data_IF_724965746927
#
_entry.id   IF_724965746927
#
_cell.length_a   1.000
_cell.length_b   1.000
_cell.length_c   1.000
_cell.angle_alpha   90.00
_cell.angle_beta   90.00
_cell.angle_gamma   90.00
#
_symmetry.space_group_name_H-M   'P 1'
#
loop_
_entity.id
_entity.type
_entity.pdbx_description
1 polymer ?
#
# COMPACT_ATOMS: atom_id res chain seq x y z
N UNK A 1 2.24 8.16 11.83
CA UNK A 1 1.11 7.77 10.81
C UNK A 1 1.44 9.22 9.68
N UNK A 2 2.26 8.31 8.67
CA UNK A 2 2.00 9.62 7.77
C UNK A 2 1.24 9.28 6.16
N UNK A 3 0.66 10.49 6.14
CA UNK A 3 -0.37 10.31 4.49
C UNK A 3 0.34 10.12 3.77
N UNK A 4 -0.43 8.70 3.24
CA UNK A 4 0.48 8.48 1.28
C UNK A 4 -0.56 8.28 0.72
N UNK A 5 -0.59 8.30 -0.28
CA UNK A 5 -1.60 7.89 -1.55
C UNK A 5 -1.36 6.39 -2.07
N UNK A 6 -2.45 5.48 -2.17
CA UNK A 6 -2.11 4.34 -2.62
C UNK A 6 -1.83 4.15 -4.33
N UNK A 7 -0.48 4.10 -4.59
CA UNK A 7 -0.29 4.15 -6.13
C UNK A 7 -1.04 3.12 -6.81
N UNK A 8 -1.81 2.40 -6.44
CA UNK A 8 -2.84 1.35 -7.10
C UNK A 8 -4.05 1.71 -7.41
N UNK A 9 -5.26 2.55 -6.80
CA UNK A 9 -6.61 2.83 -6.05
C UNK A 9 -6.30 4.86 -6.28
N UNK A 10 -5.16 4.95 -5.85
CA UNK A 10 -5.21 6.32 -6.03
C UNK A 10 -5.59 7.04 -4.42
N UNK A 11 -6.10 6.37 -3.73
CA UNK A 11 -6.95 6.66 -2.05
C UNK A 11 -5.84 7.55 -1.11
N UNK A 12 -6.18 8.41 -0.19
CA UNK A 12 -5.30 8.60 1.18
C UNK A 12 -5.36 7.63 1.70
N UNK A 13 -4.40 6.95 2.22
CA UNK A 13 -4.09 6.19 3.10
C UNK A 13 -2.96 6.95 4.40
N UNK A 14 -2.98 6.06 5.74
CA UNK A 14 -2.29 6.46 6.64
C UNK A 14 -1.13 5.27 6.67
N UNK A 15 -0.15 5.61 6.76
CA UNK A 15 0.97 4.42 6.42
C UNK A 15 2.33 4.53 8.27
N UNK A 16 2.67 3.70 8.76
CA UNK A 16 3.89 3.72 9.59
C UNK A 16 5.26 3.88 9.06
N UNK A 17 4.98 3.79 8.07
CA UNK A 17 6.40 4.18 7.42
C UNK A 17 6.63 5.59 6.08
N UNK A 18 7.87 6.20 6.05
CA UNK A 18 8.08 7.23 5.37
C UNK A 18 7.58 7.00 4.24
N UNK A 19 6.91 7.30 3.14
CA UNK A 19 6.70 7.15 1.68
C UNK A 19 7.92 8.16 1.16
N UNK A 20 9.17 7.47 1.00
CA UNK A 20 10.22 7.71 -0.04
C UNK A 20 10.47 8.35 -1.01
N UNK A 21 8.43 7.54 -2.17
CA UNK A 21 8.78 7.81 -3.56
C UNK A 21 9.85 6.63 -4.27
N UNK A 22 10.64 6.18 -3.39
CA UNK A 22 11.31 4.73 -4.24
C UNK A 22 10.35 3.61 -4.51
N UNK A 23 9.72 3.46 -2.99
CA UNK A 23 8.45 2.66 -3.12
C UNK A 23 7.43 2.70 -3.48
N UNK A 24 6.67 1.96 -4.11
CA UNK A 24 4.97 2.43 -3.79
C UNK A 24 3.95 1.85 -2.74
N UNK A 25 3.74 2.92 -2.77
CA UNK A 25 2.84 2.85 -0.97
C UNK A 25 1.67 2.05 -1.69
N UNK A 26 0.72 0.93 -1.05
CA UNK A 26 -0.69 0.59 -1.06
C UNK A 26 -1.42 0.49 0.17
N UNK A 27 -2.53 0.73 -0.02
CA UNK A 27 -3.37 0.82 1.20
C UNK A 27 -3.74 -0.87 1.51
N UNK A 28 -4.41 -0.84 2.42
CA UNK A 28 -4.58 -2.79 2.88
C UNK A 28 -5.58 -3.11 2.32
N UNK A 29 -6.23 -2.90 1.34
CA UNK A 29 -6.86 -3.15 0.20
C UNK A 29 -6.42 -4.07 -0.74
N UNK A 30 -5.15 -3.26 -1.61
CA UNK A 30 -4.54 -2.94 -2.66
C UNK A 30 -3.33 -4.17 -2.04
N UNK A 31 -2.85 -3.72 -0.86
CA UNK A 31 -1.96 -5.42 -0.68
C UNK A 31 -2.54 -6.31 -0.52
N UNK A 32 -3.62 -6.25 0.44
CA UNK A 32 -4.20 -7.20 0.16
C UNK A 32 -4.54 -8.56 -0.95
N UNK A 33 -4.76 -7.36 -2.09
CA UNK A 33 -5.31 -8.02 -3.60
C UNK A 33 -3.84 -8.57 -3.90
N UNK A 34 -3.06 -8.11 -4.30
CA UNK A 34 -1.60 -8.31 -4.36
C UNK A 34 -0.85 -9.56 -3.85
N UNK A 35 -1.51 -9.63 -2.66
CA UNK A 35 -0.57 -11.06 -1.48
C UNK A 35 -1.12 -11.90 -2.72
N UNK A 36 -0.19 -13.10 -3.23
CA UNK A 36 -0.72 -14.23 -3.70
C UNK A 36 -1.38 -15.47 -3.26
N UNK A 37 -1.95 -16.19 -3.13
CA UNK A 37 -2.48 -16.74 -2.72
C UNK A 37 -1.78 -17.98 -2.41
N UNK A 38 -1.40 -18.35 -0.91
CA UNK A 38 -0.57 -19.01 -0.21
C UNK A 38 -0.84 -20.14 -0.76
N UNK A 39 -0.13 -20.57 -1.72
CA UNK A 39 -0.28 -22.07 -2.50
C UNK A 39 -0.11 -23.19 -1.47
N UNK A 40 -0.96 -23.98 -0.93
CA UNK A 40 -0.75 -25.00 -0.26
C UNK A 40 -0.54 -25.95 -1.17
#
# INVERSE_FOLDING_TARGET
MHKAVCADCGQECEVPFKPDGSKPVYCRECYSKRRPPRRY
#
